data_IF_688622501348
#
_entry.id   IF_688622501348
#
_cell.length_a   1.000
_cell.length_b   1.000
_cell.length_c   1.000
_cell.angle_alpha   90.00
_cell.angle_beta   90.00
_cell.angle_gamma   90.00
#
_symmetry.space_group_name_H-M   'P 1'
#
loop_
_entity.id
_entity.type
_entity.pdbx_description
1 polymer ?
#
# COMPACT_ATOMS: atom_id res chain seq x y z
N UNK A 1 11.77 -13.13 -0.61
CA UNK A 1 10.71 -12.60 -0.28
C UNK A 1 9.46 -11.88 -1.06
N UNK A 2 8.11 -12.42 -0.81
CA UNK A 2 7.38 -12.16 -1.86
C UNK A 2 6.98 -10.47 -1.35
N UNK A 3 6.79 -9.50 -2.26
CA UNK A 3 6.59 -8.20 -1.78
C UNK A 3 4.82 -7.97 -2.65
N UNK A 4 4.43 -7.47 -2.11
CA UNK A 4 2.58 -6.80 -2.83
C UNK A 4 2.57 -5.59 -2.84
N UNK A 5 2.47 -5.14 -4.26
CA UNK A 5 1.94 -3.98 -4.81
C UNK A 5 0.68 -3.73 -5.18
N UNK A 6 0.39 -2.99 -3.93
CA UNK A 6 -1.35 -2.84 -4.40
C UNK A 6 -1.02 -1.03 -4.73
N UNK A 7 -1.58 -1.46 -5.97
CA UNK A 7 -1.19 0.02 -6.45
C UNK A 7 -2.15 0.14 -8.01
N UNK A 8 -2.76 1.05 -8.62
CA UNK A 8 -3.66 1.22 -9.90
C UNK A 8 -3.36 2.17 -11.02
N UNK A 9 -2.26 2.89 -10.77
CA UNK A 9 -1.59 4.50 -11.34
C UNK A 9 -0.40 3.80 -12.11
N UNK A 10 -0.18 3.64 -13.11
CA UNK A 10 0.47 2.55 -13.80
C UNK A 10 2.45 3.05 -13.57
N UNK A 11 2.19 4.62 -13.39
CA UNK A 11 3.20 5.08 -13.62
C UNK A 11 4.60 5.14 -12.26
N UNK A 12 3.07 5.19 -11.08
CA UNK A 12 3.53 5.32 -9.53
C UNK A 12 4.19 3.43 -9.46
N UNK A 13 3.06 2.01 -10.31
CA UNK A 13 3.40 1.41 -9.75
C UNK A 13 4.87 0.72 -10.56
N UNK A 14 5.26 1.56 -11.50
CA UNK A 14 6.99 1.39 -12.41
C UNK A 14 7.80 1.74 -11.14
N UNK A 15 7.82 2.89 -10.68
CA UNK A 15 8.06 3.47 -9.50
C UNK A 15 8.47 2.60 -8.55
N UNK A 16 7.26 2.00 -7.68
CA UNK A 16 7.30 0.80 -6.55
C UNK A 16 8.40 -0.03 -6.93
N UNK A 17 7.36 -0.47 -8.36
CA UNK A 17 8.85 -1.73 -8.82
C UNK A 17 9.96 -1.81 -9.11
N UNK A 18 10.52 -0.92 -9.79
CA UNK A 18 11.75 -0.70 -9.53
C UNK A 18 12.69 -0.21 -8.30
N UNK A 19 11.86 0.80 -7.05
CA UNK A 19 12.25 0.72 -6.08
C UNK A 19 12.56 -0.91 -4.86
N UNK A 20 11.54 -1.52 -5.32
CA UNK A 20 11.61 -2.95 -4.52
C UNK A 20 13.18 -3.59 -5.23
N UNK A 21 12.99 -3.74 -6.40
CA UNK A 21 14.14 -4.62 -7.36
C UNK A 21 15.67 -3.76 -7.04
N UNK A 22 15.75 -2.54 -6.57
CA UNK A 22 16.57 -1.78 -6.20
C UNK A 22 17.25 -2.04 -4.16
N UNK A 23 16.13 -2.36 -3.86
CA UNK A 23 16.48 -2.38 -2.20
C UNK A 23 16.35 -3.23 -1.76
N UNK A 24 15.61 -4.54 -2.10
CA UNK A 24 15.17 -6.08 -1.49
C UNK A 24 16.09 -7.00 -3.08
N UNK A 25 16.92 -7.89 -2.10
CA UNK A 25 17.48 -8.50 -3.10
C UNK A 25 16.73 -10.42 -3.46
N UNK A 26 16.82 -10.73 -4.31
CA UNK A 26 15.92 -11.40 -5.08
C UNK A 26 14.43 -11.30 -4.47
N UNK A 27 13.65 -9.92 -5.02
CA UNK A 27 12.07 -10.22 -4.88
C UNK A 27 11.23 -10.59 -5.63
N UNK A 28 10.04 -11.40 -5.03
CA UNK A 28 9.16 -11.56 -5.89
C UNK A 28 7.85 -11.00 -6.06
N UNK A 29 7.70 -10.09 -6.59
CA UNK A 29 6.87 -8.92 -7.07
C UNK A 29 5.25 -9.28 -7.25
N UNK A 30 4.72 -9.13 -6.43
CA UNK A 30 2.82 -9.35 -6.88
C UNK A 30 2.34 -8.23 -7.12
N UNK A 31 1.22 -7.90 -8.11
CA UNK A 31 0.68 -6.63 -8.27
C UNK A 31 -0.58 -7.01 -8.16
N UNK A 32 -1.18 -5.73 -7.70
CA UNK A 32 -2.68 -5.96 -7.46
C UNK A 32 -3.16 -3.83 -8.06
N UNK A 33 -4.21 -4.21 -8.50
CA UNK A 33 -4.53 -2.66 -9.22
C UNK A 33 -5.82 -2.23 -8.45
N UNK A 34 -6.61 -3.35 -7.72
CA UNK A 34 -8.02 -2.98 -6.79
C UNK A 34 -8.13 -3.73 -5.31
N UNK A 35 -8.93 -3.17 -4.52
CA UNK A 35 -9.21 -3.91 -3.75
C UNK A 35 -9.50 -4.94 -3.94
N UNK A 36 -10.26 -5.94 -4.00
CA UNK A 36 -10.34 -7.19 -4.84
C UNK A 36 -9.55 -8.20 -5.00
N UNK A 37 -8.16 -7.30 -6.18
CA UNK A 37 -7.30 -8.41 -6.57
C UNK A 37 -5.91 -7.77 -5.40
N UNK A 38 -5.99 -7.31 -4.90
CA UNK A 38 -5.04 -7.26 -3.57
C UNK A 38 -5.96 -7.80 -2.68
N UNK A 39 -6.39 -8.43 -2.35
CA UNK A 39 -7.50 -8.85 -0.77
C UNK A 39 -6.44 -11.15 -1.94
N UNK A 40 -6.83 -11.05 -2.98
CA UNK A 40 -6.61 -11.94 -3.36
C UNK A 40 -5.41 -12.48 -3.70
N UNK A 41 -4.58 -11.68 -3.89
CA UNK A 41 -3.01 -11.76 -3.79
C UNK A 41 -2.66 -12.33 -2.25
N UNK A 42 -3.09 -11.18 -1.21
CA UNK A 42 -3.16 -11.46 0.46
C UNK A 42 -3.05 -13.23 0.67
N UNK A 43 -4.83 -13.57 0.29
CA UNK A 43 -5.14 -15.00 0.59
C UNK A 43 -4.40 -16.09 -0.13
N UNK A 44 -3.81 -15.91 -1.39
CA UNK A 44 -3.34 -16.46 -2.30
C UNK A 44 -2.03 -17.04 -1.96
N UNK A 45 -1.31 -15.98 -1.97
CA UNK A 45 0.20 -15.90 -2.28
C UNK A 45 0.96 -15.34 -0.63
N UNK A 46 0.19 -15.17 0.29
CA UNK A 46 0.43 -14.28 1.81
C UNK A 46 2.09 -13.55 1.88
N UNK A 47 2.16 -12.26 1.28
CA UNK A 47 3.40 -11.53 0.79
C UNK A 47 3.96 -11.40 2.50
N UNK A 48 5.14 -11.20 2.34
CA UNK A 48 6.14 -10.69 3.53
C UNK A 48 5.86 -9.04 3.71
N UNK A 49 5.89 -8.44 2.36
CA UNK A 49 5.26 -6.82 2.61
C UNK A 49 4.27 -6.51 1.61
N UNK A 50 3.85 -5.52 2.11
CA UNK A 50 2.64 -4.87 1.36
C UNK A 50 3.14 -3.40 1.05
N UNK A 51 3.17 -2.85 0.07
CA UNK A 51 3.07 -2.01 -0.64
C UNK A 51 1.52 -1.16 -0.99
N UNK A 52 0.90 -0.21 0.00
CA UNK A 52 -0.50 0.20 -0.26
C UNK A 52 -0.71 1.43 -0.81
N UNK A 53 -1.42 1.35 -1.83
CA UNK A 53 -2.08 2.74 -2.16
C UNK A 53 -3.29 3.07 -1.25
N UNK A 54 -3.90 4.49 -0.51
CA UNK A 54 -5.19 4.69 0.07
C UNK A 54 -5.95 4.42 -0.88
N UNK A 55 -5.71 4.93 -2.01
CA UNK A 55 -6.89 5.10 -3.01
C UNK A 55 -7.39 4.44 -4.13
N UNK A 56 -7.21 3.13 -3.98
CA UNK A 56 -7.22 2.18 -4.79
C UNK A 56 -9.00 1.92 -5.49
N UNK A 57 -9.13 2.21 -6.40
CA UNK A 57 -10.51 0.94 -6.84
C UNK A 57 -11.17 -0.50 -5.94
N UNK A 58 -12.54 -0.38 -6.34
CA UNK A 58 -13.34 -1.45 -5.93
C UNK A 58 -12.45 -3.02 -6.46
N UNK A 59 -12.48 -2.93 -7.90
CA UNK A 59 -12.41 -3.72 -9.05
C UNK A 59 -11.27 -3.01 -9.83
N UNK A 60 -10.71 -4.23 -10.21
CA UNK A 60 -9.66 -3.64 -11.73
C UNK A 60 -10.95 -3.58 -12.51
N UNK A 61 -9.73 -2.31 -13.67
CA UNK A 61 -10.58 -1.59 -14.73
C UNK A 61 -9.93 -1.98 -15.70
N UNK A 62 -10.61 -2.48 -16.81
CA UNK A 62 -10.01 -2.82 -18.23
C UNK A 62 -10.11 -1.69 -18.69
N UNK A 63 -9.00 -1.56 -19.84
CA UNK A 63 -9.15 -0.57 -20.62
C UNK A 63 -10.18 0.18 -21.38
N UNK A 64 -10.73 1.12 -21.04
CA UNK A 64 -11.66 1.28 -21.58
C UNK A 64 -12.95 1.68 -20.69
N UNK A 65 -12.98 0.91 -19.45
CA UNK A 65 -14.33 0.95 -18.65
C UNK A 65 -14.04 2.02 -17.59
N UNK A 66 -15.28 2.77 -17.07
CA UNK A 66 -14.86 3.41 -15.63
C UNK A 66 -15.45 2.71 -14.80
N UNK A 67 -13.75 2.52 -13.93
CA UNK A 67 -14.04 1.54 -13.20
C UNK A 67 -14.68 1.76 -11.52
N UNK A 68 -15.66 2.38 -11.90
CA UNK A 68 -16.35 3.03 -10.57
C UNK A 68 -15.57 4.10 -10.00
N UNK A 69 -15.90 4.49 -8.90
CA UNK A 69 -15.04 5.75 -8.36
C UNK A 69 -14.14 5.31 -7.10
N UNK A 70 -12.70 5.67 -7.29
CA UNK A 70 -12.04 5.41 -6.65
C UNK A 70 -12.08 6.36 -4.75
N UNK A 71 -12.20 4.68 -4.39
CA UNK A 71 -12.47 5.08 -3.13
C UNK A 71 -11.24 6.07 -2.67
N UNK A 72 -11.55 7.16 -1.53
CA UNK A 72 -10.10 7.54 -0.79
C UNK A 72 -9.23 6.42 -0.29
N UNK A 73 -10.50 6.05 0.35
CA UNK A 73 -10.03 4.81 1.52
C UNK A 73 -9.98 3.75 1.17
N UNK A 74 -9.37 3.11 -0.08
CA UNK A 74 -9.69 1.72 -0.85
C UNK A 74 -8.88 0.89 0.17
N UNK A 75 -7.35 1.52 0.32
CA UNK A 75 -6.40 0.70 1.13
C UNK A 75 -6.48 0.55 2.31
N UNK A 76 -7.73 1.31 3.42
CA UNK A 76 -7.82 1.04 4.38
C UNK A 76 -9.11 -0.62 4.74
N UNK A 77 -9.60 -0.67 3.36
CA UNK A 77 -10.14 -1.37 3.08
C UNK A 77 -9.66 -2.61 3.31
N UNK A 78 -8.64 -2.55 2.25
CA UNK A 78 -7.55 -3.59 2.21
C UNK A 78 -6.75 -4.36 3.54
N UNK A 79 -6.43 -3.12 4.33
CA UNK A 79 -6.29 -3.46 5.43
C UNK A 79 -7.26 -4.28 6.80
N UNK A 80 -8.76 -3.94 6.32
CA UNK A 80 -9.51 -3.52 7.14
C UNK A 80 -9.89 -5.90 6.76
N UNK A 81 -9.75 -5.91 5.65
CA UNK A 81 -9.64 -7.46 4.76
C UNK A 81 -8.94 -8.54 5.71
N UNK A 82 -7.21 -7.60 6.08
CA UNK A 82 -6.37 -8.12 6.81
C UNK A 82 -6.51 -8.98 8.02
N UNK A 83 -7.15 -8.20 8.59
CA UNK A 83 -7.44 -8.10 10.21
C UNK A 83 -8.37 -9.29 10.45
N UNK A 84 -9.64 -9.27 9.10
CA UNK A 84 -10.80 -10.22 9.38
C UNK A 84 -10.30 -11.63 9.33
N UNK A 85 -9.52 -11.41 8.18
CA UNK A 85 -8.35 -13.20 7.54
C UNK A 85 -7.54 -13.34 8.55
N UNK A 86 -7.21 -12.63 9.39
CA UNK A 86 -6.06 -13.08 10.25
C UNK A 86 -4.74 -13.07 9.22
N UNK A 87 -4.97 -12.48 8.29
CA UNK A 87 -3.55 -12.19 7.54
C UNK A 87 -2.51 -10.99 8.26
N UNK A 88 -1.12 -11.34 9.00
CA UNK A 88 -0.23 -10.88 9.50
C UNK A 88 0.99 -10.19 8.74
N UNK A 89 0.81 -9.01 7.77
CA UNK A 89 1.83 -8.70 7.26
C UNK A 89 2.35 -7.39 7.38
N UNK A 90 3.50 -6.62 7.35
CA UNK A 90 4.00 -5.54 7.70
C UNK A 90 3.74 -4.90 6.16
N UNK A 91 2.46 -3.50 6.17
CA UNK A 91 2.22 -2.69 5.43
C UNK A 91 2.88 -1.43 6.05
N UNK A 92 3.61 -0.92 4.34
CA UNK A 92 3.69 0.26 4.44
C UNK A 92 2.90 1.05 3.15
N UNK A 93 2.06 2.36 3.66
CA UNK A 93 1.12 3.23 2.59
C UNK A 93 1.51 3.97 2.05
N UNK A 94 2.13 3.99 0.48
CA UNK A 94 2.33 5.03 -0.30
C UNK A 94 1.13 5.73 -1.05
N UNK A 95 0.89 6.85 -0.42
CA UNK A 95 -0.05 7.33 -1.09
C UNK A 95 0.62 9.27 -1.70
N UNK A 96 -0.31 9.36 -2.98
CA UNK A 96 0.23 10.68 -3.78
C UNK A 96 -0.75 11.72 -3.55
N UNK A 97 -1.85 11.65 -2.43
CA UNK A 97 -3.14 12.71 -1.73
C UNK A 97 -2.46 12.83 -0.25
N UNK A 98 -2.34 14.32 -0.50
CA UNK A 98 -2.36 15.07 1.04
C UNK A 98 -3.05 15.13 2.07
N UNK A 99 -4.63 14.89 1.82
CA UNK A 99 -5.95 14.53 2.30
C UNK A 99 -7.28 13.71 1.72
N UNK A 100 -7.38 13.41 2.24
CA UNK A 100 -8.97 12.51 2.46
C UNK A 100 -10.33 13.10 2.81
N UNK A 101 -11.13 13.01 2.23
CA UNK A 101 -12.30 13.21 2.21
C UNK A 101 -13.21 11.83 3.37
N UNK A 102 -13.51 12.08 4.44
CA UNK A 102 -14.55 10.85 4.95
C UNK A 102 -15.45 11.54 5.70
N UNK A 103 -16.80 11.20 5.47
CA UNK A 103 -18.07 11.46 5.69
C UNK A 103 -18.21 12.70 5.58
N UNK A 104 -17.67 13.64 4.69
CA UNK A 104 -17.44 14.80 3.90
C UNK A 104 -16.21 15.46 5.02
N UNK A 105 -15.38 15.28 6.13
CA UNK A 105 -14.56 15.78 6.32
C UNK A 105 -13.50 15.31 5.49
N UNK A 106 -12.18 16.66 5.67
CA UNK A 106 -10.92 16.19 5.30
C UNK A 106 -10.29 15.61 6.11
N UNK A 107 -9.50 14.66 6.10
CA UNK A 107 -8.32 13.86 6.58
C UNK A 107 -7.16 14.32 6.22
N UNK A 108 -6.27 14.96 6.97
CA UNK A 108 -4.77 14.72 6.56
C UNK A 108 -3.88 13.66 6.66
N UNK A 109 -3.05 13.91 6.38
CA UNK A 109 -1.59 12.38 6.45
C UNK A 109 -1.41 12.13 7.67
N UNK A 110 -1.36 13.39 8.81
CA UNK A 110 -0.92 13.01 9.82
C UNK A 110 -2.32 12.59 10.70
N UNK A 111 -3.81 12.97 10.16
CA UNK A 111 -4.75 12.07 10.60
C UNK A 111 -4.84 10.60 10.66
N UNK A 112 -4.82 10.42 9.28
CA UNK A 112 -4.75 9.13 8.62
C UNK A 112 -3.43 8.20 9.63
N UNK A 113 -2.53 8.60 9.71
CA UNK A 113 -1.29 7.71 10.41
C UNK A 113 -1.80 7.79 11.68
N UNK A 114 -2.08 8.58 12.13
CA UNK A 114 -3.15 7.91 13.56
C UNK A 114 -3.65 7.03 13.77
N UNK A 115 -5.14 7.11 13.04
CA UNK A 115 -5.77 6.27 12.90
C UNK A 115 -5.24 5.14 11.86
N UNK A 116 -4.47 4.72 11.05
CA UNK A 116 -4.41 3.43 11.11
C UNK A 116 -3.85 2.84 11.84
N UNK A 117 -2.29 3.72 12.26
CA UNK A 117 -1.47 2.95 13.51
C UNK A 117 -2.46 2.55 15.09
N UNK A 118 -3.89 3.09 15.01
CA UNK A 118 -4.38 2.39 16.14
C UNK A 118 -5.40 1.65 15.57
N UNK A 119 -6.16 1.45 14.71
CA UNK A 119 -7.16 0.46 13.74
C UNK A 119 -6.62 -0.94 13.51
N UNK A 120 -5.12 -0.43 12.81
CA UNK A 120 -3.71 -2.06 12.67
C UNK A 120 -2.78 -1.97 13.30
N UNK A 121 -2.63 -1.67 13.83
CA UNK A 121 -1.31 -1.75 15.33
C UNK A 121 -0.35 -2.91 15.21
N UNK A 122 -1.06 -4.18 14.53
CA UNK A 122 -0.38 -5.37 14.05
C UNK A 122 0.45 -5.03 12.87
N UNK A 123 -0.28 -4.60 11.90
CA UNK A 123 0.35 -5.07 10.82
C UNK A 123 1.00 -3.32 10.18
N UNK A 124 0.06 -2.36 10.55
CA UNK A 124 0.70 -0.72 9.63
C UNK A 124 2.02 -0.55 10.43
N UNK A 125 3.06 0.19 9.48
CA UNK A 125 4.67 0.52 9.90
C UNK A 125 4.77 2.14 9.37
N UNK A 126 3.54 2.42 8.42
CA UNK A 126 4.00 3.70 8.30
C UNK A 126 3.41 4.31 7.14
N UNK A 127 3.54 5.69 6.84
CA UNK A 127 2.81 6.40 5.68
C UNK A 127 4.06 7.05 4.53
N UNK A 128 4.18 7.07 3.64
CA UNK A 128 4.96 7.57 2.55
C UNK A 128 4.03 8.75 1.45
N UNK A 129 4.50 9.69 1.65
CA UNK A 129 3.90 10.93 0.83
C UNK A 129 4.61 10.59 -0.59
N UNK A 130 4.18 10.01 -2.01
CA UNK A 130 4.92 9.72 -3.06
C UNK A 130 4.37 11.28 -3.88
N UNK A 131 5.67 11.95 -3.94
CA UNK A 131 5.07 12.83 -5.29
C UNK A 131 5.79 12.08 -6.51
N UNK A 132 4.70 12.47 -7.90
CA UNK A 132 5.04 12.08 -8.63
C UNK A 132 6.60 12.71 -9.34
N UNK A 133 6.60 14.06 -9.16
CA UNK A 133 7.74 15.00 -9.69
C UNK A 133 8.90 14.56 -8.99
N UNK A 134 9.50 14.17 -8.09
CA UNK A 134 10.43 13.98 -7.12
C UNK A 134 10.96 12.70 -6.74
N UNK A 135 11.91 12.13 -6.31
CA UNK A 135 12.40 10.96 -5.65
C UNK A 135 12.45 10.95 -4.43
N UNK A 136 12.08 12.20 -3.64
CA UNK A 136 12.04 12.52 -2.29
C UNK A 136 11.67 11.35 -1.43
N UNK A 137 10.82 10.78 -1.96
CA UNK A 137 9.80 9.35 -1.38
C UNK A 137 10.37 8.44 -1.17
N UNK A 138 11.80 8.03 -1.87
CA UNK A 138 12.35 7.03 -1.83
C UNK A 138 13.03 6.90 -0.36
N UNK A 139 13.95 8.18 0.24
CA UNK A 139 14.47 7.46 1.62
C UNK A 139 13.62 6.95 2.73
N UNK A 140 12.89 8.31 2.76
CA UNK A 140 11.56 7.30 3.74
C UNK A 140 11.01 5.94 3.74
N UNK A 141 10.64 5.76 2.46
CA UNK A 141 10.59 4.19 2.18
C UNK A 141 11.51 3.26 2.24
N UNK A 142 12.43 3.57 1.89
CA UNK A 142 13.80 2.79 1.97
C UNK A 142 13.73 2.49 3.59
N UNK A 143 14.26 3.75 4.70
CA UNK A 143 14.30 3.75 6.17
C UNK A 143 12.98 2.75 6.55
N UNK A 144 11.84 2.49 6.29
CA UNK A 144 10.87 2.32 6.72
C UNK A 144 10.63 0.50 5.89
N UNK A 145 11.36 0.09 4.99
CA UNK A 145 11.62 -1.25 4.46
C UNK A 145 12.88 -1.73 5.18
N UNK A 146 13.88 -0.62 5.11
CA UNK A 146 15.48 -1.64 5.93
C UNK A 146 14.46 -1.87 7.15
N UNK A 147 13.46 -1.03 7.99
CA UNK A 147 13.49 -1.59 9.59
C UNK A 147 12.98 -3.07 9.64
N UNK A 148 11.73 -2.89 9.02
CA UNK A 148 10.91 -4.36 8.44
C UNK A 148 11.92 -4.95 8.28
N UNK A 149 12.78 -5.57 7.44
CA UNK A 149 13.96 -6.23 6.79
C UNK A 149 14.76 -6.49 7.94
N UNK A 150 15.39 -6.17 8.69
CA UNK A 150 15.86 -6.22 10.25
C UNK A 150 15.25 -6.67 10.86
N UNK A 151 13.75 -6.23 11.25
CA UNK A 151 13.04 -7.27 12.30
C UNK A 151 12.94 -8.74 12.15
N UNK A 152 12.96 -8.91 10.44
CA UNK A 152 12.49 -9.91 9.91
C UNK A 152 13.69 -11.23 9.72
N UNK A 153 15.14 -10.38 10.56
CA UNK A 153 16.03 -11.62 10.31
C UNK A 153 16.47 -12.38 11.47
N UNK A 154 16.73 -13.43 11.14
CA UNK A 154 16.78 -14.02 12.43
C UNK A 154 17.80 -13.88 13.44
#
# INVERSE_FOLDING_TARGET
>A
MKVLIAEDEYQKLRHLRAFVTDNITDPIILEARSVRSAIDQLEEERPHLVLLDMSLPTFDVAPGESGGRPQGFGGAEVMRYMDFLGIVAPVVVVTAYEGFEDKGKSVDLSLLEARLRDDHASTFRGIVYYSGLASDWQTPLKTLVTGILEWNEP
#
